data_IF_699194126324
#
_entry.id   IF_699194126324
#
_cell.length_a   1.000
_cell.length_b   1.000
_cell.length_c   1.000
_cell.angle_alpha   90.00
_cell.angle_beta   90.00
_cell.angle_gamma   90.00
#
_symmetry.space_group_name_H-M   'P 1'
#
loop_
_entity.id
_entity.type
_entity.pdbx_description
1 polymer ?
#
# COMPACT_ATOMS: atom_id res chain seq x y z
N UNK A 1 12.56 15.04 13.09
CA UNK A 1 13.17 14.87 13.89
C UNK A 1 13.25 13.06 14.15
N UNK A 2 14.90 12.74 13.38
CA UNK A 2 15.54 11.87 13.82
C UNK A 2 16.68 12.05 13.96
N UNK A 3 17.10 11.85 15.46
CA UNK A 3 18.75 11.00 15.15
C UNK A 3 17.90 10.54 17.10
N UNK A 4 17.91 8.83 16.90
CA UNK A 4 18.05 8.22 18.13
C UNK A 4 16.68 7.45 18.58
N UNK A 5 15.86 7.73 17.56
CA UNK A 5 14.30 6.82 17.72
C UNK A 5 13.55 6.78 19.24
N UNK A 6 13.72 8.21 20.14
CA UNK A 6 12.69 8.33 20.89
C UNK A 6 11.76 9.54 20.44
N UNK A 7 10.64 9.93 21.22
CA UNK A 7 10.22 11.17 20.86
C UNK A 7 10.70 12.43 22.26
N UNK A 8 11.34 13.19 21.22
CA UNK A 8 11.58 14.27 22.20
C UNK A 8 10.86 15.19 22.56
N UNK A 9 10.33 15.79 23.63
CA UNK A 9 9.44 17.44 23.82
C UNK A 9 10.22 18.32 22.98
N UNK A 10 9.60 18.85 22.03
CA UNK A 10 9.98 20.31 21.14
C UNK A 10 9.28 21.37 21.97
N UNK A 11 9.95 22.22 22.75
CA UNK A 11 9.35 23.92 23.39
C UNK A 11 8.39 24.54 22.31
N UNK A 12 7.83 23.69 21.23
CA UNK A 12 6.73 24.12 20.16
C UNK A 12 5.91 23.85 19.99
N UNK A 13 4.49 24.60 20.16
CA UNK A 13 3.18 23.62 19.54
C UNK A 13 2.70 23.09 18.26
N UNK A 14 2.58 22.56 17.77
CA UNK A 14 1.78 22.44 16.40
C UNK A 14 1.59 23.52 15.14
N UNK A 15 0.81 24.26 16.04
CA UNK A 15 0.22 25.38 15.65
C UNK A 15 1.52 27.00 15.23
N UNK A 16 2.60 26.64 16.52
CA UNK A 16 4.25 27.26 15.71
C UNK A 16 4.59 27.06 14.43
N UNK A 17 4.70 25.27 14.54
CA UNK A 17 4.96 25.04 13.40
C UNK A 17 4.61 25.19 11.98
N UNK A 18 3.12 25.12 11.91
CA UNK A 18 2.52 25.61 10.86
C UNK A 18 2.39 27.38 10.64
N UNK A 19 2.43 27.76 11.48
CA UNK A 19 2.71 29.28 11.31
C UNK A 19 4.02 29.43 10.72
N UNK A 20 5.44 28.75 10.87
CA UNK A 20 6.40 29.00 10.22
C UNK A 20 6.47 28.13 8.36
N UNK A 21 5.66 27.47 8.36
CA UNK A 21 5.39 26.92 6.88
C UNK A 21 5.21 28.13 6.36
N UNK A 22 3.74 28.83 6.89
CA UNK A 22 3.12 29.70 6.48
C UNK A 22 3.91 30.83 5.97
N UNK A 23 4.89 31.71 6.92
CA UNK A 23 5.84 32.55 6.59
C UNK A 23 6.50 32.28 5.98
N UNK A 24 7.45 30.96 5.29
CA UNK A 24 7.85 30.59 4.61
C UNK A 24 9.36 30.09 5.13
N UNK A 25 9.30 29.93 6.26
CA UNK A 25 10.46 30.05 7.27
C UNK A 25 10.67 28.01 6.70
N UNK A 26 9.59 27.25 6.57
CA UNK A 26 9.90 25.71 6.22
C UNK A 26 9.09 25.38 4.93
N UNK A 27 9.86 24.81 3.63
CA UNK A 27 9.06 24.54 2.62
C UNK A 27 7.98 23.48 2.80
N UNK A 28 7.00 24.78 2.75
CA UNK A 28 4.87 24.24 2.13
C UNK A 28 5.44 22.38 1.31
N UNK A 29 6.10 22.58 0.23
CA UNK A 29 6.62 20.90 0.14
C UNK A 29 6.75 19.79 0.71
N UNK A 30 7.17 20.08 2.25
CA UNK A 30 7.67 19.31 3.07
C UNK A 30 6.41 18.46 3.78
N UNK A 31 5.21 19.43 3.53
CA UNK A 31 3.84 19.01 4.25
C UNK A 31 3.41 17.98 3.69
N UNK A 32 3.17 16.38 3.86
CA UNK A 32 2.86 15.13 3.44
C UNK A 32 1.25 15.47 3.23
N UNK A 33 0.85 16.11 3.55
CA UNK A 33 -0.30 16.06 3.03
C UNK A 33 -0.72 17.50 2.40
N UNK A 34 -1.85 18.24 0.98
CA UNK A 34 -2.00 19.22 0.97
C UNK A 34 -3.71 19.66 1.09
N UNK A 35 -4.15 18.97 2.17
CA UNK A 35 -5.40 19.18 2.69
C UNK A 35 -6.87 19.03 1.30
N UNK A 36 -6.25 18.50 0.38
CA UNK A 36 -7.46 17.93 -0.49
C UNK A 36 -8.43 17.15 -0.28
N UNK A 37 -9.76 17.24 0.32
CA UNK A 37 -10.95 16.22 0.67
C UNK A 37 -11.97 16.33 -0.57
N UNK A 38 -12.09 14.80 -0.76
CA UNK A 38 -13.02 14.46 -1.85
C UNK A 38 -14.18 15.32 -1.46
N UNK A 39 -15.53 15.81 -2.67
CA UNK A 39 -16.96 16.30 -1.77
C UNK A 39 -17.53 14.80 -1.47
N UNK A 40 -18.12 15.59 -0.54
CA UNK A 40 -19.64 14.37 0.02
C UNK A 40 -20.06 14.37 -0.67
N UNK A 41 -20.48 12.92 -0.83
CA UNK A 41 -21.99 12.34 -1.52
C UNK A 41 -21.18 11.50 -2.97
N UNK A 42 -20.13 11.75 -3.48
CA UNK A 42 -19.50 11.07 -4.70
C UNK A 42 -20.43 9.51 -4.45
N UNK A 43 -20.93 9.15 -5.38
CA UNK A 43 -21.59 8.24 -6.15
C UNK A 43 -20.28 7.50 -7.32
N UNK A 44 -19.80 5.71 -6.99
CA UNK A 44 -18.98 5.41 -7.88
C UNK A 44 -19.89 4.87 -8.69
N UNK A 45 -19.68 5.02 -10.49
CA UNK A 45 -20.44 4.40 -10.89
C UNK A 45 -20.17 3.30 -12.14
N UNK A 46 -18.46 3.23 -11.76
CA UNK A 46 -18.11 1.95 -12.60
C UNK A 46 -18.16 1.00 -12.67
N UNK A 47 -18.51 0.05 -13.45
CA UNK A 47 -19.19 -1.40 -13.65
C UNK A 47 -18.70 -2.58 -12.87
N UNK A 48 -20.17 -3.04 -12.24
CA UNK A 48 -19.54 -3.69 -11.04
C UNK A 48 -19.14 -5.11 -11.28
N UNK A 49 -18.36 -5.86 -10.71
CA UNK A 49 -18.24 -7.30 -10.67
C UNK A 49 -19.19 -8.29 -9.94
N UNK A 50 -19.98 -9.10 -10.45
CA UNK A 50 -21.01 -10.17 -9.77
C UNK A 50 -20.95 -10.84 -8.97
N UNK A 51 -19.22 -11.42 -8.81
CA UNK A 51 -19.03 -12.09 -7.87
C UNK A 51 -17.86 -11.92 -7.35
N UNK A 52 -17.61 -11.94 -5.62
CA UNK A 52 -16.89 -11.25 -5.02
C UNK A 52 -17.31 -11.77 -3.25
N UNK A 53 -15.75 -12.34 -2.58
CA UNK A 53 -15.57 -12.33 -1.26
C UNK A 53 -15.97 -10.62 -0.47
N UNK A 54 -16.87 -10.82 0.54
CA UNK A 54 -17.09 -9.73 0.89
C UNK A 54 -15.60 -9.57 1.79
N UNK A 55 -15.91 -8.27 2.21
CA UNK A 55 -14.48 -7.49 3.47
C UNK A 55 -15.41 -8.12 4.68
N UNK A 56 -16.64 -7.88 4.77
CA UNK A 56 -17.27 -8.57 6.01
C UNK A 56 -17.44 -9.88 6.55
N UNK A 57 -16.56 -10.68 5.69
CA UNK A 57 -16.02 -12.11 5.45
C UNK A 57 -15.03 -11.97 6.39
N UNK A 58 -13.68 -11.47 6.02
CA UNK A 58 -12.88 -11.51 6.59
C UNK A 58 -12.72 -11.78 8.43
N UNK A 59 -13.40 -10.90 8.74
CA UNK A 59 -13.41 -10.79 10.01
C UNK A 59 -13.63 -11.83 11.04
N UNK A 60 -15.06 -13.14 10.31
CA UNK A 60 -15.24 -14.35 10.19
C UNK A 60 -14.42 -15.17 9.96
N UNK A 61 -13.48 -15.31 9.25
CA UNK A 61 -12.66 -16.37 8.45
C UNK A 61 -11.61 -15.98 9.14
N UNK A 62 -10.89 -14.48 10.66
CA UNK A 62 -9.56 -14.43 10.36
C UNK A 62 -10.16 -13.56 12.22
N UNK A 63 -10.10 -14.39 13.10
CA UNK A 63 -10.27 -13.70 14.42
C UNK A 63 -9.42 -12.73 14.95
N UNK A 64 -8.82 -12.57 14.27
CA UNK A 64 -7.42 -12.09 14.51
C UNK A 64 -6.86 -10.74 14.01
N UNK A 65 -7.53 -10.57 13.02
CA UNK A 65 -7.11 -9.90 11.64
C UNK A 65 -6.56 -8.25 11.80
N UNK A 66 -7.36 -7.95 13.49
CA UNK A 66 -6.95 -6.13 13.54
C UNK A 66 -5.42 -6.31 14.19
N UNK A 67 -4.85 -7.70 14.46
CA UNK A 67 -3.11 -7.76 15.37
C UNK A 67 -2.80 -8.71 15.13
N UNK A 68 -3.06 -9.66 13.86
CA UNK A 68 -2.47 -10.98 13.06
C UNK A 68 -1.67 -9.99 11.68
N UNK A 69 -0.65 -10.61 11.76
CA UNK A 69 0.76 -10.26 10.40
C UNK A 69 -0.01 -10.79 9.09
N UNK A 70 0.20 -10.58 8.31
CA UNK A 70 0.03 -11.11 6.79
C UNK A 70 -1.14 -10.63 5.90
N UNK A 71 -1.51 -9.67 6.46
CA UNK A 71 -2.83 -8.73 5.92
C UNK A 71 -2.46 -8.01 4.94
N UNK A 72 -2.57 -7.56 3.87
CA UNK A 72 -1.98 -6.97 2.47
C UNK A 72 -3.61 -5.88 2.21
N UNK A 73 -3.24 -4.86 2.40
CA UNK A 73 -4.54 -3.75 1.67
C UNK A 73 -3.31 -3.84 -0.19
N UNK A 74 -4.20 -4.15 -1.09
CA UNK A 74 -4.04 -4.16 -2.57
C UNK A 74 -4.69 -2.81 -3.63
N UNK A 75 -4.22 -2.36 -4.27
CA UNK A 75 -4.39 -1.16 -4.91
C UNK A 75 -3.55 -0.94 -6.45
N UNK A 76 -3.81 0.09 -7.16
CA UNK A 76 -3.45 0.37 -8.54
C UNK A 76 -2.95 1.54 -8.22
N UNK A 77 -2.12 1.89 -8.72
CA UNK A 77 -1.02 3.68 -8.88
C UNK A 77 -1.13 3.32 -10.95
N UNK A 78 -2.65 4.56 -10.99
CA UNK A 78 -2.41 4.64 -12.09
C UNK A 78 -1.32 5.52 -13.02
N UNK A 79 -0.90 5.09 -14.28
CA UNK A 79 0.16 6.18 -14.77
C UNK A 79 -0.54 6.95 -15.95
N UNK A 80 0.42 7.58 -16.61
CA UNK A 80 0.08 8.67 -17.99
C UNK A 80 -0.84 8.11 -18.52
N UNK A 81 -2.10 8.88 -19.18
CA UNK A 81 -3.29 8.21 -19.80
C UNK A 81 -4.18 6.89 -19.89
N UNK A 82 -3.53 6.40 -18.41
CA UNK A 82 -3.96 5.71 -17.78
C UNK A 82 -3.43 3.89 -18.83
N UNK A 83 -2.01 4.23 -18.74
CA UNK A 83 -1.56 3.45 -19.87
C UNK A 83 -1.09 2.25 -19.04
N UNK A 84 -0.27 2.34 -17.85
CA UNK A 84 0.54 1.82 -17.22
C UNK A 84 -0.06 1.56 -15.67
N UNK A 85 0.26 0.48 -15.01
CA UNK A 85 -0.26 0.64 -13.30
C UNK A 85 1.14 0.11 -12.63
N UNK A 86 1.15 0.60 -11.40
CA UNK A 86 2.17 -0.27 -10.55
C UNK A 86 0.71 -0.67 -9.43
N UNK A 87 1.22 -2.12 -9.07
CA UNK A 87 0.50 -3.12 -8.08
C UNK A 87 0.92 -2.24 -6.95
N UNK A 88 0.21 -2.04 -5.55
CA UNK A 88 0.44 -1.37 -4.66
C UNK A 88 0.04 -2.61 -3.27
N UNK A 89 0.94 -3.53 -2.73
CA UNK A 89 0.32 -3.87 -1.35
C UNK A 89 1.21 -3.77 -0.37
N UNK A 90 -0.01 -3.10 0.93
CA UNK A 90 0.88 -3.01 2.07
C UNK A 90 0.26 -3.34 2.83
N UNK A 91 1.15 -4.02 4.10
CA UNK A 91 1.01 -5.10 4.91
C UNK A 91 0.41 -4.08 6.25
N UNK A 92 -0.71 -4.57 6.85
CA UNK A 92 -1.82 -3.93 7.63
C UNK A 92 -0.61 -3.72 9.20
N UNK A 93 -0.01 -4.50 9.69
CA UNK A 93 0.65 -4.13 10.85
C UNK A 93 2.19 -3.20 10.87
N UNK A 94 2.70 -4.00 9.73
CA UNK A 94 4.23 -3.14 9.80
C UNK A 94 4.37 -2.18 8.96
N UNK A 95 3.27 -2.26 7.95
CA UNK A 95 2.85 -0.89 6.72
C UNK A 95 4.08 -0.76 6.06
N UNK A 96 4.92 -1.76 5.83
CA UNK A 96 5.25 -2.53 4.51
C UNK A 96 4.78 -2.13 2.97
N UNK A 97 5.18 -1.46 2.63
CA UNK A 97 4.76 -1.16 1.00
C UNK A 97 5.65 -1.72 0.09
N UNK A 98 4.80 -2.68 -0.97
CA UNK A 98 5.34 -3.90 -1.84
C UNK A 98 4.61 -3.10 -3.15
N UNK A 99 5.55 -3.10 -4.26
CA UNK A 99 5.66 -2.54 -5.22
C UNK A 99 5.75 -3.39 -6.52
N UNK A 100 4.92 -3.51 -7.51
CA UNK A 100 5.26 -4.88 -8.38
C UNK A 100 4.97 -4.00 -9.72
N UNK A 101 5.27 -3.97 -10.90
CA UNK A 101 5.55 -3.30 -12.01
C UNK A 101 4.69 -4.55 -12.97
N UNK A 102 3.43 -4.30 -13.08
CA UNK A 102 2.84 -5.03 -14.04
C UNK A 102 3.22 -4.84 -15.49
N UNK A 103 3.10 -5.61 -16.79
CA UNK A 103 3.30 -5.46 -18.15
C UNK A 103 2.10 -4.87 -18.52
N UNK A 104 0.80 -4.73 -18.01
CA UNK A 104 -0.20 -3.77 -18.51
C UNK A 104 -1.07 -3.96 -17.06
N UNK A 105 -2.46 -3.54 -17.78
CA UNK A 105 -3.86 -3.32 -16.61
C UNK A 105 -4.48 -4.03 -16.15
N UNK A 106 -4.59 -5.07 -17.85
CA UNK A 106 -5.55 -6.17 -17.20
C UNK A 106 -5.84 -7.36 -16.94
N UNK A 107 -6.77 -7.74 -16.11
CA UNK A 107 -6.60 -8.77 -15.08
C UNK A 107 -5.66 -9.91 -15.13
N UNK A 108 -5.11 -9.96 -16.69
CA UNK A 108 -4.45 -11.33 -17.13
C UNK A 108 -2.83 -10.03 -16.61
N UNK A 109 -2.58 -9.39 -17.02
CA UNK A 109 -1.62 -8.75 -16.47
C UNK A 109 -1.21 -8.93 -14.85
N UNK A 110 -2.51 -8.49 -14.32
CA UNK A 110 -2.11 -8.40 -12.72
C UNK A 110 -2.23 -9.81 -11.92
N UNK A 111 -2.47 -10.31 -12.54
CA UNK A 111 -2.44 -11.95 -11.99
C UNK A 111 -1.12 -12.37 -12.36
N UNK A 112 -0.77 -12.29 -13.62
CA UNK A 112 0.66 -12.95 -13.97
C UNK A 112 1.40 -12.60 -12.78
N UNK A 113 1.61 -11.09 -12.99
CA UNK A 113 2.49 -10.31 -12.05
C UNK A 113 2.39 -10.65 -10.75
N UNK A 114 1.43 -11.05 -10.41
CA UNK A 114 1.09 -11.53 -8.77
C UNK A 114 1.41 -12.49 -8.39
N UNK A 115 1.01 -14.06 -9.02
CA UNK A 115 1.53 -15.41 -9.28
C UNK A 115 3.41 -15.17 -9.52
N UNK A 116 3.92 -14.40 -10.04
CA UNK A 116 5.10 -14.47 -9.90
C UNK A 116 5.80 -14.03 -9.06
N UNK A 117 5.39 -12.92 -8.69
CA UNK A 117 5.34 -12.41 -7.23
C UNK A 117 5.40 -13.16 -5.69
N UNK A 118 4.55 -13.98 -5.67
CA UNK A 118 4.30 -15.22 -5.09
C UNK A 118 5.09 -16.23 -4.82
N UNK A 119 5.44 -16.69 -6.10
CA UNK A 119 6.44 -17.30 -5.99
C UNK A 119 7.65 -17.24 -5.52
N UNK A 120 8.53 -15.80 -5.63
CA UNK A 120 9.11 -15.20 -5.08
C UNK A 120 9.33 -14.89 -3.16
N UNK A 121 8.17 -15.33 -2.88
CA UNK A 121 7.76 -15.10 -1.15
C UNK A 121 7.36 -16.72 -0.67
N UNK A 122 7.93 -16.69 0.71
CA UNK A 122 8.13 -17.66 1.43
C UNK A 122 6.24 -17.85 1.59
N UNK A 123 5.41 -19.26 1.15
CA UNK A 123 4.94 -19.87 0.98
C UNK A 123 3.92 -19.34 2.65
N UNK A 124 2.87 -18.93 2.46
CA UNK A 124 1.81 -18.66 4.00
C UNK A 124 2.68 -17.34 4.98
N UNK A 125 3.64 -16.88 4.49
CA UNK A 125 3.78 -15.54 4.88
C UNK A 125 2.24 -14.30 4.93
N UNK A 126 1.68 -14.48 3.91
CA UNK A 126 0.73 -13.71 3.72
C UNK A 126 -0.50 -14.50 3.64
N UNK A 127 -1.62 -14.22 4.71
CA UNK A 127 -2.79 -14.93 4.72
C UNK A 127 -3.84 -14.51 3.80
N UNK A 128 -4.00 -12.99 3.82
CA UNK A 128 -5.09 -12.43 2.69
C UNK A 128 -4.54 -10.90 2.07
N UNK A 129 -5.09 -10.68 0.93
CA UNK A 129 -5.09 -9.50 0.49
C UNK A 129 -6.32 -9.13 0.06
N UNK A 130 -7.19 -7.80 0.66
CA UNK A 130 -8.10 -6.91 0.39
C UNK A 130 -7.38 -5.98 -1.01
N UNK A 131 -8.36 -5.85 -1.72
CA UNK A 131 -8.53 -5.21 -2.80
C UNK A 131 -9.99 -3.92 -3.47
N UNK A 132 -9.72 -3.12 -4.14
CA UNK A 132 -11.31 -2.44 -4.21
C UNK A 132 -11.57 -2.94 -5.11
N UNK A 133 -12.74 -2.68 -5.66
CA UNK A 133 -13.95 -3.21 -6.83
C UNK A 133 -13.58 -2.70 -7.62
N UNK A 134 -12.33 -2.82 -8.57
CA UNK A 134 -11.18 -3.12 -9.58
C UNK A 134 -11.79 -3.81 -10.53
N UNK A 135 -11.95 -3.60 -11.84
CA UNK A 135 -11.74 -4.82 -12.98
C UNK A 135 -10.45 -5.17 -13.18
N UNK A 136 -9.50 -4.77 -13.24
CA UNK A 136 -8.04 -5.87 -13.03
C UNK A 136 -7.90 -6.33 -11.98
N UNK A 137 -8.94 -6.79 -10.84
CA UNK A 137 -8.74 -7.91 -10.18
C UNK A 137 -9.76 -8.88 -10.77
N UNK A 138 -10.14 -8.92 -11.16
CA UNK A 138 -11.27 -9.70 -11.93
C UNK A 138 -10.97 -11.34 -11.73
N UNK A 139 -9.75 -11.80 -12.17
CA UNK A 139 -9.25 -13.04 -11.96
C UNK A 139 -8.73 -13.27 -10.31
N UNK A 140 -9.29 -12.64 -9.07
CA UNK A 140 -8.74 -12.91 -8.22
C UNK A 140 -9.26 -14.49 -7.59
N UNK A 141 -10.10 -15.01 -8.34
CA UNK A 141 -10.13 -16.69 -8.13
C UNK A 141 -9.00 -17.43 -7.96
N UNK A 142 -8.26 -17.18 -9.16
CA UNK A 142 -7.26 -18.03 -10.29
C UNK A 142 -5.79 -17.82 -9.05
N UNK A 143 -6.10 -16.35 -8.53
CA UNK A 143 -4.94 -15.73 -7.67
C UNK A 143 -4.88 -16.25 -6.44
N UNK A 144 -5.92 -16.39 -6.13
CA UNK A 144 -6.02 -16.89 -4.24
C UNK A 144 -6.44 -18.61 -4.40
N UNK A 145 -6.43 -19.20 -5.44
CA UNK A 145 -6.50 -20.81 -5.10
C UNK A 145 -5.16 -21.08 -6.14
N UNK A 146 -4.53 -20.60 -6.86
CA UNK A 146 -2.54 -21.02 -6.92
C UNK A 146 -1.62 -20.37 -5.66
N UNK A 147 -1.88 -19.42 -4.95
CA UNK A 147 -1.33 -18.96 -4.38
C UNK A 147 -1.54 -19.37 -2.81
N UNK A 148 -2.49 -19.96 -2.48
CA UNK A 148 -3.17 -20.08 -1.26
C UNK A 148 -3.58 -18.97 -0.64
N UNK A 149 -4.12 -18.45 -1.01
CA UNK A 149 -4.22 -16.63 0.18
C UNK A 149 -5.67 -16.17 -0.51
N UNK A 150 -6.10 -15.91 0.44
CA UNK A 150 -7.31 -15.35 0.44
C UNK A 150 -7.49 -13.57 0.15
N UNK A 151 -8.46 -13.82 -1.07
CA UNK A 151 -8.79 -12.57 -1.46
C UNK A 151 -10.23 -12.02 -1.24
N UNK A 152 -10.34 -10.45 -0.58
CA UNK A 152 -11.41 -9.95 -0.18
C UNK A 152 -11.76 -8.57 -1.02
N UNK A 153 -12.79 -8.11 -0.99
CA UNK A 153 -13.58 -7.09 -1.49
C UNK A 153 -13.80 -5.90 -0.72
N UNK A 154 -13.57 -4.43 -0.85
CA UNK A 154 -14.15 -3.76 0.09
C UNK A 154 -15.42 -3.17 -0.78
N UNK A 155 -16.40 -2.67 0.00
CA UNK A 155 -17.68 -2.25 -0.52
C UNK A 155 -17.53 -1.12 -1.58
N UNK A 156 -18.39 -1.53 -2.37
CA UNK A 156 -18.41 -0.11 -3.72
C UNK A 156 -18.51 1.15 -2.81
N UNK A 157 -17.55 1.98 -3.52
CA UNK A 157 -17.73 3.46 -2.65
C UNK A 157 -17.35 3.52 -1.22
N UNK A 158 -16.70 2.98 -0.64
CA UNK A 158 -16.05 2.87 0.87
C UNK A 158 -14.65 2.78 0.87
N UNK A 159 -13.99 3.81 0.55
CA UNK A 159 -12.40 3.92 0.41
C UNK A 159 -11.65 3.77 1.53
N UNK A 160 -12.46 4.03 2.78
CA UNK A 160 -12.10 4.14 3.84
C UNK A 160 -11.68 2.88 4.70
N UNK A 161 -12.23 1.69 4.11
CA UNK A 161 -12.19 0.32 4.38
C UNK A 161 -10.45 -0.25 3.98
N UNK A 162 -9.97 1.05 3.40
CA UNK A 162 -8.27 0.45 2.58
C UNK A 162 -7.69 2.24 3.18
N UNK A 163 -7.99 2.15 3.68
CA UNK A 163 -7.21 3.48 4.45
C UNK A 163 -5.67 3.58 4.39
N UNK A 164 -5.27 2.49 4.68
CA UNK A 164 -3.88 2.47 4.50
C UNK A 164 -3.28 2.56 2.59
N UNK A 165 -3.73 2.04 2.16
CA UNK A 165 -3.40 2.20 0.63
C UNK A 165 -3.93 3.31 -0.05
N UNK A 166 -4.43 3.92 0.52
CA UNK A 166 -4.88 5.51 0.32
C UNK A 166 -4.08 6.46 0.62
N UNK A 167 -3.48 6.19 2.28
CA UNK A 167 -1.84 7.02 2.82
C UNK A 167 -1.11 6.28 1.61
N UNK A 168 -0.82 5.42 1.72
CA UNK A 168 0.50 4.80 1.31
C UNK A 168 0.94 5.17 -0.15
N UNK A 169 -0.16 4.98 -1.32
CA UNK A 169 -0.58 5.69 -2.68
C UNK A 169 0.14 7.16 -2.79
N UNK A 170 -0.31 7.87 -1.95
CA UNK A 170 -0.33 9.36 -1.60
C UNK A 170 1.08 9.23 -1.36
N UNK A 171 1.72 8.90 -0.58
CA UNK A 171 3.15 8.79 -0.61
C UNK A 171 4.29 8.34 -1.60
N UNK A 172 3.79 7.69 -1.89
CA UNK A 172 4.54 7.11 -2.99
C UNK A 172 4.28 7.50 -4.52
N UNK A 173 3.10 8.57 -4.83
CA UNK A 173 3.33 9.46 -5.64
C UNK A 173 4.07 10.65 -5.55
N UNK A 174 4.17 10.91 -4.37
CA UNK A 174 4.87 12.49 -3.85
C UNK A 174 6.21 12.08 -4.13
N UNK A 175 6.71 11.27 -3.93
CA UNK A 175 8.21 10.45 -3.56
C UNK A 175 8.72 10.03 -4.87
N UNK A 176 7.81 9.97 -5.75
CA UNK A 176 8.47 9.84 -7.33
C UNK A 176 7.31 8.46 -8.32
N UNK A 177 6.10 8.42 -7.94
CA UNK A 177 5.49 8.04 -8.92
C UNK A 177 4.84 8.75 -8.89
N UNK A 178 4.72 9.62 -9.92
CA UNK A 178 3.64 10.54 -10.54
C UNK A 178 3.41 10.51 -11.35
N UNK A 179 1.67 11.47 -11.45
CA UNK A 179 0.27 10.17 -12.83
C UNK A 179 1.14 10.91 -14.02
N UNK A 180 1.91 11.43 -14.29
CA UNK A 180 2.19 12.13 -15.32
C UNK A 180 3.14 11.14 -16.50
N UNK A 181 3.88 10.19 -15.36
CA UNK A 181 4.83 9.37 -15.17
C UNK A 181 4.28 8.05 -15.80
N UNK A 182 5.11 7.67 -17.04
CA UNK A 182 4.33 6.59 -17.80
C UNK A 182 5.36 5.24 -17.14
N UNK A 183 4.57 4.20 -16.38
CA UNK A 183 5.34 3.39 -15.78
C UNK A 183 6.09 2.20 -16.36
N UNK A 184 5.76 2.05 -17.90
CA UNK A 184 6.24 1.52 -18.91
C UNK A 184 7.58 1.70 -19.01
N UNK A 185 7.79 3.18 -19.02
CA UNK A 185 8.94 3.81 -19.55
C UNK A 185 9.94 3.58 -18.80
N UNK A 186 9.22 3.49 -16.79
CA UNK A 186 10.84 3.16 -16.14
C UNK A 186 10.88 2.12 -14.85
N UNK A 187 11.90 2.05 -14.74
CA UNK A 187 12.13 0.10 -14.40
C UNK A 187 11.66 -0.04 -13.04
N UNK A 188 11.43 -0.92 -12.99
CA UNK A 188 10.69 -1.97 -11.78
C UNK A 188 12.01 -1.53 -10.80
N UNK A 189 13.40 -1.40 -10.42
CA UNK A 189 13.78 -1.12 -9.32
C UNK A 189 13.61 0.45 -9.41
N UNK A 190 13.21 1.10 -9.81
CA UNK A 190 13.31 2.65 -9.64
C UNK A 190 12.21 2.81 -9.00
N UNK A 191 10.91 1.84 -9.48
CA UNK A 191 9.99 1.85 -8.84
C UNK A 191 10.03 1.12 -7.36
N UNK A 192 10.37 0.40 -6.95
CA UNK A 192 10.88 -0.58 -5.70
C UNK A 192 11.81 0.65 -4.69
N UNK A 193 12.61 1.37 -5.63
CA UNK A 193 12.95 2.13 -4.33
C UNK A 193 12.68 3.38 -4.00
N UNK A 194 11.71 3.71 -4.62
CA UNK A 194 10.34 4.50 -4.07
C UNK A 194 9.75 4.06 -2.72
N UNK A 195 9.52 2.74 -2.86
CA UNK A 195 8.62 1.74 -1.93
C UNK A 195 9.81 1.90 -0.79
N UNK A 196 11.30 1.05 -0.90
CA UNK A 196 11.95 1.20 -0.22
C UNK A 196 12.28 2.13 0.54
N UNK A 197 12.65 3.39 -0.05
CA UNK A 197 12.45 4.83 0.54
C UNK A 197 11.67 5.10 1.83
N UNK A 198 10.25 4.52 1.97
CA UNK A 198 9.72 4.85 2.08
C UNK A 198 9.42 4.10 3.26
N UNK A 199 9.36 2.49 3.59
CA UNK A 199 10.40 1.48 4.39
C UNK A 199 11.19 1.53 5.40
N UNK A 200 11.93 2.51 4.76
CA UNK A 200 13.03 3.26 6.01
C UNK A 200 13.09 3.99 6.69
N UNK A 201 11.78 4.90 6.50
CA UNK A 201 11.38 6.02 6.98
C UNK A 201 10.48 5.57 8.37
N UNK A 202 11.10 5.93 9.51
CA UNK A 202 10.28 5.68 10.99
C UNK A 202 9.20 6.34 10.89
N UNK A 203 8.02 5.31 11.63
CA UNK A 203 6.70 6.24 12.04
C UNK A 203 6.34 5.65 13.20
N UNK A 204 5.89 7.00 13.84
CA UNK A 204 5.25 7.55 14.95
C UNK A 204 4.28 6.01 15.45
N UNK A 205 3.12 5.81 14.20
CA UNK A 205 2.65 4.67 14.84
C UNK A 205 3.03 2.99 14.84
N UNK A 206 4.08 3.03 14.87
CA UNK A 206 5.41 2.04 15.10
C UNK A 206 6.14 2.28 15.95
N UNK A 207 5.96 3.15 16.82
CA UNK A 207 6.92 3.44 18.10
C UNK A 207 8.25 3.83 17.26
N UNK A 208 8.32 4.87 16.31
CA UNK A 208 9.49 5.02 15.96
C UNK A 208 10.26 3.96 15.08
N UNK A 209 10.42 2.88 15.08
CA UNK A 209 10.48 1.63 13.57
C UNK A 209 10.29 2.10 12.16
N UNK A 210 10.83 1.64 11.81
CA UNK A 210 10.51 1.59 10.51
C UNK A 210 9.93 0.38 10.11
N UNK A 211 8.59 0.60 8.46
CA UNK A 211 7.92 -0.48 8.09
C UNK A 211 8.96 -1.85 8.30
N UNK A 212 9.97 -1.60 7.60
CA UNK A 212 10.90 -3.16 7.42
C UNK A 212 11.68 -3.42 8.68
N UNK A 213 12.00 -2.58 9.39
CA UNK A 213 11.88 -3.07 10.64
C UNK A 213 10.86 -4.28 11.54
N UNK A 214 9.47 -3.59 11.26
CA UNK A 214 8.65 -4.72 11.95
C UNK A 214 8.20 -5.41 10.86
N UNK A 215 8.43 -5.47 9.84
CA UNK A 215 7.95 -6.62 8.64
C UNK A 215 9.22 -7.58 8.96
N UNK A 216 10.30 -7.69 9.27
CA UNK A 216 11.46 -8.37 9.53
C UNK A 216 11.12 -8.99 10.56
N UNK A 217 10.51 -8.13 11.73
CA UNK A 217 10.37 -9.16 12.83
C UNK A 217 9.10 -10.32 12.77
N UNK A 218 8.24 -9.80 11.81
CA UNK A 218 7.74 -11.30 11.70
C UNK A 218 8.11 -12.21 10.53
N UNK A 219 9.52 -12.13 9.86
CA UNK A 219 9.27 -12.64 8.74
C UNK A 219 11.14 -14.06 9.49
N UNK A 220 10.60 -15.35 9.68
CA UNK A 220 12.03 -16.06 9.95
C UNK A 220 12.62 -16.25 9.18
N UNK A 221 14.12 -16.52 10.53
CA UNK A 221 15.20 -16.52 9.58
C UNK A 221 15.82 -17.51 8.59
N UNK A 222 14.48 -18.44 8.53
CA UNK A 222 14.37 -19.59 7.25
C UNK A 222 13.81 -18.89 6.26
N UNK A 223 12.90 -18.02 6.48
CA UNK A 223 12.18 -17.17 5.28
C UNK A 223 13.41 -16.03 4.51
N UNK A 224 14.29 -15.68 5.70
CA UNK A 224 15.06 -15.04 5.01
C UNK A 224 16.00 -15.39 4.05
N UNK A 225 16.31 -16.87 4.25
CA UNK A 225 17.49 -17.16 3.17
C UNK A 225 16.76 -17.75 1.99
N UNK A 226 15.45 -17.77 1.65
CA UNK A 226 14.75 -17.86 0.21
C UNK A 226 14.43 -16.17 -0.09
N UNK A 227 14.56 -15.22 0.26
CA UNK A 227 13.74 -13.79 0.08
C UNK A 227 15.90 -13.55 -0.20
N UNK A 228 17.35 -13.84 -0.16
CA UNK A 228 18.66 -13.32 -1.27
C UNK A 228 18.75 -14.05 -1.86
#
# INVERSE_FOLDING_TARGET
MIVGRAAFPISCSARTIYRMFKKGLFDSSDLPMKGKRKPNGHQERRGKQTFRRSIHEREKDYSQFSNEFGHLEGDTIVGLKHKSAVITLVERLSKVIITLKPCGRQAIDIEKKLNQWFESVPKNLFKSITFDCGKEFSNWKQISNVNDIAIYFADPGTPSQRGLNENSNGLLRRDGLLKSMDFNSVDEFFIQSVASKRNNIPRKSLDYRTPLEVFLSYVSIDDLSNLI
#
